data_IF_277216728188
#
_entry.id   IF_277216728188
#
_cell.length_a   1.000
_cell.length_b   1.000
_cell.length_c   1.000
_cell.angle_alpha   90.00
_cell.angle_beta   90.00
_cell.angle_gamma   90.00
#
_symmetry.space_group_name_H-M   'P 1'
#
loop_
_entity.id
_entity.type
_entity.pdbx_description
1 polymer ?
2 non-polymer ?
3 non-polymer ?
4 water ?
#
# COMPACT_ATOMS: atom_id res chain seq x y z
N UNK A 2 -4.74 -14.39 7.62
CA UNK A 2 -4.37 -15.57 6.84
C UNK A 2 -3.11 -15.28 6.01
N UNK A 3 -3.23 -15.40 4.68
CA UNK A 3 -2.15 -15.05 3.78
C UNK A 3 -2.62 -14.25 2.57
N UNK A 4 -3.92 -13.96 2.46
CA UNK A 4 -4.47 -13.02 1.47
C UNK A 4 -3.99 -13.31 0.05
N UNK A 5 -3.94 -14.60 -0.33
CA UNK A 5 -3.24 -14.95 -1.56
C UNK A 5 -3.91 -14.35 -2.79
N UNK A 6 -5.25 -14.30 -2.81
CA UNK A 6 -5.95 -13.77 -3.98
C UNK A 6 -5.89 -12.25 -4.04
N UNK A 7 -6.13 -11.58 -2.91
CA UNK A 7 -5.99 -10.13 -2.87
C UNK A 7 -4.58 -9.73 -3.27
N UNK A 8 -3.58 -10.46 -2.76
CA UNK A 8 -2.19 -10.15 -3.09
C UNK A 8 -1.90 -10.38 -4.57
N UNK A 9 -2.42 -11.47 -5.14
CA UNK A 9 -2.29 -11.65 -6.58
C UNK A 9 -2.80 -10.42 -7.33
N UNK A 10 -3.98 -9.93 -6.92
CA UNK A 10 -4.55 -8.73 -7.54
C UNK A 10 -3.66 -7.50 -7.36
N UNK A 11 -3.18 -7.27 -6.13
CA UNK A 11 -2.38 -6.07 -5.87
C UNK A 11 -1.07 -6.10 -6.65
N UNK A 12 -0.38 -7.24 -6.63
CA UNK A 12 0.85 -7.38 -7.38
C UNK A 12 0.60 -7.17 -8.87
N UNK A 13 -0.54 -7.63 -9.38
CA UNK A 13 -0.86 -7.34 -10.77
C UNK A 13 -1.03 -5.84 -11.00
N UNK A 14 -1.74 -5.15 -10.09
CA UNK A 14 -1.98 -3.72 -10.27
C UNK A 14 -0.68 -2.93 -10.26
N UNK A 15 0.22 -3.23 -9.32
CA UNK A 15 1.36 -2.35 -9.09
C UNK A 15 2.23 -2.23 -10.34
N UNK A 16 2.24 -3.28 -11.18
CA UNK A 16 2.93 -3.22 -12.47
C UNK A 16 2.60 -1.93 -13.22
N UNK A 17 1.31 -1.56 -13.24
CA UNK A 17 0.91 -0.29 -13.85
C UNK A 17 1.72 0.87 -13.29
N UNK A 18 1.84 0.94 -11.96
CA UNK A 18 2.60 2.03 -11.35
C UNK A 18 4.06 2.00 -11.80
N UNK A 19 4.64 0.79 -11.94
CA UNK A 19 6.04 0.70 -12.35
C UNK A 19 6.25 1.16 -13.79
N UNK A 20 5.30 0.87 -14.67
CA UNK A 20 5.43 1.30 -16.06
C UNK A 20 5.46 2.82 -16.18
N UNK A 21 4.80 3.53 -15.27
CA UNK A 21 4.63 4.97 -15.40
C UNK A 21 5.57 5.79 -14.51
N UNK A 22 6.61 5.17 -13.91
CA UNK A 22 7.67 5.89 -13.23
C UNK A 22 7.62 5.90 -11.71
N UNK A 23 6.58 5.35 -11.09
CA UNK A 23 6.48 5.27 -9.64
C UNK A 23 6.87 3.88 -9.16
N UNK A 24 7.48 3.83 -7.97
CA UNK A 24 7.65 2.58 -7.25
C UNK A 24 6.33 1.82 -7.34
N UNK A 25 6.35 0.57 -7.78
CA UNK A 25 5.09 -0.15 -8.00
C UNK A 25 4.48 -0.66 -6.71
N UNK A 26 3.69 0.18 -6.06
CA UNK A 26 2.97 -0.18 -4.85
C UNK A 26 1.49 -0.12 -5.16
N UNK A 27 0.77 -1.16 -4.77
CA UNK A 27 -0.68 -1.16 -4.84
C UNK A 27 -1.23 -1.56 -3.48
N UNK A 28 -2.46 -1.12 -3.20
CA UNK A 28 -3.07 -1.43 -1.92
C UNK A 28 -4.58 -1.30 -2.01
N UNK A 29 -5.27 -1.96 -1.07
CA UNK A 29 -6.72 -1.91 -0.98
C UNK A 29 -7.13 -1.73 0.48
N UNK A 30 -8.38 -1.30 0.64
CA UNK A 30 -9.03 -1.25 1.94
C UNK A 30 -10.18 -2.24 1.92
N UNK A 31 -10.32 -3.00 3.00
CA UNK A 31 -11.33 -4.05 3.08
C UNK A 31 -12.22 -3.80 4.29
N UNK A 32 -13.46 -4.27 4.19
CA UNK A 32 -14.34 -4.33 5.34
C UNK A 32 -14.08 -5.62 6.11
N UNK A 33 -14.89 -5.84 7.16
CA UNK A 33 -14.67 -6.99 8.03
C UNK A 33 -14.92 -8.31 7.32
N UNK A 34 -15.76 -8.32 6.29
CA UNK A 34 -15.97 -9.52 5.49
C UNK A 34 -14.92 -9.69 4.40
N UNK A 35 -13.80 -8.96 4.50
CA UNK A 35 -12.69 -9.03 3.55
C UNK A 35 -13.10 -8.68 2.12
N UNK A 36 -14.20 -7.96 1.95
CA UNK A 36 -14.53 -7.40 0.65
C UNK A 36 -13.74 -6.11 0.43
N UNK A 37 -13.24 -5.93 -0.79
CA UNK A 37 -12.52 -4.72 -1.14
C UNK A 37 -13.51 -3.59 -1.39
N UNK A 38 -13.31 -2.45 -0.72
CA UNK A 38 -14.10 -1.26 -0.99
C UNK A 38 -13.39 -0.25 -1.88
N UNK A 39 -12.06 -0.14 -1.76
CA UNK A 39 -11.26 0.78 -2.56
C UNK A 39 -9.92 0.14 -2.87
N UNK A 40 -9.42 0.42 -4.07
CA UNK A 40 -8.11 -0.05 -4.51
C UNK A 40 -7.37 1.09 -5.18
N UNK A 41 -6.05 1.17 -4.97
CA UNK A 41 -5.29 2.27 -5.55
C UNK A 41 -3.84 1.85 -5.74
N UNK A 42 -3.15 2.61 -6.59
CA UNK A 42 -1.73 2.44 -6.84
C UNK A 42 -1.01 3.74 -6.54
N UNK A 43 0.31 3.63 -6.39
CA UNK A 43 1.16 4.79 -6.20
C UNK A 43 1.22 5.61 -7.49
N UNK A 44 1.03 6.93 -7.36
CA UNK A 44 1.08 7.82 -8.51
C UNK A 44 1.69 9.16 -8.14
N UNK A 45 2.67 9.15 -7.22
CA UNK A 45 3.31 10.38 -6.76
C UNK A 45 4.03 11.10 -7.90
N UNK A 46 4.98 10.43 -8.55
CA UNK A 46 5.72 11.12 -9.60
C UNK A 46 4.87 11.29 -10.85
N UNK A 47 4.00 10.32 -11.16
CA UNK A 47 3.17 10.44 -12.35
C UNK A 47 2.30 11.69 -12.31
N UNK A 48 1.79 12.05 -11.14
CA UNK A 48 0.91 13.21 -11.01
C UNK A 48 1.57 14.37 -10.26
N UNK A 49 2.88 14.32 -10.04
CA UNK A 49 3.63 15.41 -9.42
C UNK A 49 2.95 15.90 -8.14
N UNK A 50 2.72 14.96 -7.23
CA UNK A 50 1.97 15.22 -6.00
C UNK A 50 2.62 14.39 -4.90
N UNK A 51 3.26 15.08 -3.94
CA UNK A 51 3.98 14.40 -2.86
C UNK A 51 3.10 13.42 -2.10
N UNK A 52 1.78 13.67 -2.07
CA UNK A 52 0.88 12.87 -1.25
C UNK A 52 0.34 11.63 -1.95
N UNK A 53 0.47 11.53 -3.26
CA UNK A 53 -0.23 10.47 -3.99
C UNK A 53 0.48 9.12 -3.93
N UNK A 54 0.90 8.69 -2.74
CA UNK A 54 1.22 7.28 -2.58
C UNK A 54 -0.06 6.44 -2.63
N UNK A 55 0.12 5.14 -2.88
CA UNK A 55 -1.03 4.24 -2.98
C UNK A 55 -1.89 4.30 -1.72
N UNK A 56 -1.27 4.39 -0.54
CA UNK A 56 -2.04 4.33 0.70
C UNK A 56 -2.94 5.56 0.86
N UNK A 57 -2.39 6.75 0.62
CA UNK A 57 -3.20 7.95 0.73
C UNK A 57 -4.26 7.98 -0.38
N UNK A 58 -3.91 7.49 -1.58
CA UNK A 58 -4.89 7.43 -2.67
C UNK A 58 -6.07 6.54 -2.30
N UNK A 59 -5.81 5.38 -1.69
CA UNK A 59 -6.92 4.48 -1.37
C UNK A 59 -7.75 5.09 -0.25
N UNK A 60 -7.09 5.78 0.69
CA UNK A 60 -7.83 6.46 1.75
C UNK A 60 -8.77 7.50 1.15
N UNK A 61 -8.28 8.29 0.19
CA UNK A 61 -9.11 9.33 -0.41
C UNK A 61 -10.24 8.73 -1.23
N UNK A 62 -9.99 7.62 -1.94
CA UNK A 62 -11.09 6.94 -2.62
C UNK A 62 -12.20 6.56 -1.64
N UNK A 63 -11.83 6.02 -0.47
CA UNK A 63 -12.89 5.56 0.44
C UNK A 63 -13.58 6.72 1.14
N UNK A 64 -12.82 7.74 1.56
CA UNK A 64 -13.43 8.98 2.05
C UNK A 64 -14.47 9.47 1.05
N UNK A 65 -14.12 9.46 -0.23
CA UNK A 65 -15.06 9.92 -1.25
C UNK A 65 -16.30 9.04 -1.29
N UNK A 66 -16.12 7.71 -1.32
CA UNK A 66 -17.28 6.82 -1.41
C UNK A 66 -18.22 6.98 -0.22
N UNK A 67 -17.68 7.09 1.00
CA UNK A 67 -18.49 7.12 2.21
C UNK A 67 -18.80 8.52 2.73
N UNK A 68 -18.26 9.56 2.10
CA UNK A 68 -18.37 10.94 2.58
C UNK A 68 -18.06 11.05 4.07
N UNK A 69 -17.01 10.36 4.50
CA UNK A 69 -16.63 10.34 5.91
C UNK A 69 -15.13 10.12 6.07
N UNK A 70 -14.56 10.77 7.07
CA UNK A 70 -13.17 10.58 7.44
C UNK A 70 -12.96 9.48 8.47
N UNK A 71 -14.02 8.82 8.92
CA UNK A 71 -13.94 7.79 9.95
C UNK A 71 -13.94 6.42 9.27
N UNK A 72 -12.76 5.83 9.11
CA UNK A 72 -12.62 4.50 8.51
C UNK A 72 -12.31 3.43 9.55
N UNK A 73 -12.67 3.70 10.81
CA UNK A 73 -12.36 2.79 11.91
C UNK A 73 -12.87 1.37 11.68
N UNK A 74 -13.85 1.19 10.80
CA UNK A 74 -14.38 -0.14 10.53
C UNK A 74 -13.60 -0.91 9.46
N UNK A 75 -12.49 -0.38 8.96
CA UNK A 75 -11.86 -0.96 7.78
C UNK A 75 -10.37 -1.21 8.01
N UNK A 76 -9.83 -2.15 7.24
CA UNK A 76 -8.42 -2.52 7.35
C UNK A 76 -7.72 -2.29 6.02
N UNK A 77 -6.41 -2.06 6.06
CA UNK A 77 -5.64 -1.75 4.86
C UNK A 77 -4.63 -2.85 4.57
N UNK A 78 -4.54 -3.23 3.29
CA UNK A 78 -3.60 -4.22 2.79
C UNK A 78 -2.78 -3.55 1.70
N UNK A 79 -1.47 -3.55 1.86
CA UNK A 79 -0.55 -2.96 0.90
C UNK A 79 0.58 -3.94 0.62
N UNK A 80 1.17 -3.81 -0.57
CA UNK A 80 2.28 -4.66 -0.99
C UNK A 80 3.58 -4.29 -0.29
N UNK A 81 3.70 -3.05 0.16
CA UNK A 81 4.95 -2.54 0.70
C UNK A 81 4.66 -1.76 1.97
N UNK A 82 5.47 -2.00 2.99
CA UNK A 82 5.37 -1.27 4.25
C UNK A 82 5.24 0.23 3.99
N UNK A 83 4.28 0.92 4.61
CA UNK A 83 4.04 2.32 4.28
C UNK A 83 5.13 3.23 4.82
N UNK A 84 5.39 4.31 4.10
CA UNK A 84 6.19 5.38 4.67
C UNK A 84 5.44 6.03 5.84
N UNK A 85 6.09 6.99 6.48
CA UNK A 85 5.52 7.60 7.68
C UNK A 85 4.43 8.61 7.33
N UNK A 86 4.56 9.31 6.20
CA UNK A 86 3.45 10.15 5.74
C UNK A 86 2.15 9.34 5.68
N UNK A 87 2.20 8.20 4.99
CA UNK A 87 1.01 7.36 4.83
C UNK A 87 0.59 6.73 6.16
N UNK A 88 1.55 6.24 6.94
CA UNK A 88 1.22 5.67 8.25
C UNK A 88 0.41 6.67 9.07
N UNK A 89 0.83 7.93 9.05
CA UNK A 89 0.10 8.95 9.80
C UNK A 89 -1.28 9.22 9.19
N UNK A 90 -1.40 9.25 7.86
CA UNK A 90 -2.73 9.43 7.27
C UNK A 90 -3.67 8.27 7.62
N UNK A 91 -3.14 7.04 7.60
CA UNK A 91 -3.91 5.86 7.98
C UNK A 91 -4.35 5.97 9.43
N UNK A 92 -3.43 6.37 10.31
CA UNK A 92 -3.81 6.58 11.70
C UNK A 92 -4.90 7.64 11.82
N UNK A 93 -4.81 8.71 11.03
CA UNK A 93 -5.70 9.86 11.20
C UNK A 93 -7.13 9.57 10.74
N UNK A 94 -7.34 8.54 9.92
CA UNK A 94 -8.69 8.08 9.58
C UNK A 94 -9.11 6.86 10.41
N UNK A 95 -8.34 6.52 11.45
CA UNK A 95 -8.71 5.56 12.50
C UNK A 95 -8.76 4.11 12.04
N UNK A 96 -8.17 3.79 10.88
CA UNK A 96 -7.90 2.40 10.53
C UNK A 96 -6.98 1.79 11.57
N UNK A 97 -7.33 0.58 12.05
CA UNK A 97 -6.60 -0.03 13.15
C UNK A 97 -5.58 -1.07 12.72
N UNK A 98 -5.61 -1.54 11.47
CA UNK A 98 -4.73 -2.62 11.06
C UNK A 98 -4.17 -2.37 9.67
N UNK A 99 -2.85 -2.45 9.54
CA UNK A 99 -2.16 -2.38 8.26
C UNK A 99 -1.48 -3.72 8.03
N UNK A 100 -1.96 -4.48 7.04
CA UNK A 100 -1.26 -5.66 6.55
C UNK A 100 -0.34 -5.26 5.41
N UNK A 101 0.93 -5.66 5.49
CA UNK A 101 1.85 -5.38 4.39
C UNK A 101 2.63 -6.64 4.03
N UNK A 102 3.05 -6.72 2.77
CA UNK A 102 3.75 -7.91 2.29
C UNK A 102 5.26 -7.79 2.50
N UNK A 103 5.86 -6.71 2.02
CA UNK A 103 7.30 -6.53 1.99
C UNK A 103 7.66 -5.31 2.83
N UNK A 104 8.54 -5.51 3.82
CA UNK A 104 8.94 -4.37 4.62
C UNK A 104 9.95 -3.52 3.86
N UNK A 105 10.15 -2.29 4.33
CA UNK A 105 10.93 -1.31 3.59
C UNK A 105 12.28 -1.16 4.26
N UNK A 106 13.39 -1.41 3.56
CA UNK A 106 14.72 -1.17 4.16
C UNK A 106 14.95 0.30 4.49
N UNK A 107 14.74 1.16 3.50
CA UNK A 107 14.91 2.60 3.65
C UNK A 107 13.88 3.18 4.62
N UNK A 111 12.16 5.73 12.77
CA UNK A 111 11.24 6.25 13.78
C UNK A 111 11.03 5.24 14.90
N UNK A 112 10.46 5.70 16.01
CA UNK A 112 10.09 4.84 17.14
C UNK A 112 8.64 5.16 17.50
N UNK A 113 7.72 4.28 17.08
CA UNK A 113 6.28 4.52 17.17
C UNK A 113 5.71 3.73 18.34
N UNK A 114 5.09 4.43 19.31
CA UNK A 114 4.34 3.76 20.38
C UNK A 114 2.87 4.17 20.25
N UNK A 115 2.31 3.91 19.07
CA UNK A 115 0.89 4.08 18.78
C UNK A 115 0.18 2.76 19.03
N UNK A 116 -1.12 2.81 19.33
CA UNK A 116 -1.91 1.60 19.50
C UNK A 116 -3.37 1.88 19.11
N UNK A 117 -4.13 0.80 18.90
CA UNK A 117 -5.24 0.74 17.95
C UNK A 117 -4.71 0.90 16.53
N UNK A 118 -3.42 0.64 16.35
CA UNK A 118 -2.80 0.61 15.02
C UNK A 118 -1.71 -0.45 15.05
N UNK A 119 -2.01 -1.62 14.50
CA UNK A 119 -1.05 -2.72 14.37
C UNK A 119 -0.53 -2.79 12.94
N UNK A 120 0.79 -2.87 12.79
CA UNK A 120 1.44 -3.08 11.51
C UNK A 120 1.86 -4.55 11.46
N UNK A 121 1.28 -5.30 10.52
CA UNK A 121 1.30 -6.77 10.53
C UNK A 121 1.81 -7.26 9.18
N UNK A 122 2.93 -7.99 9.20
CA UNK A 122 3.48 -8.54 7.97
C UNK A 122 2.73 -9.80 7.57
N UNK A 123 2.15 -9.77 6.37
CA UNK A 123 1.55 -10.96 5.78
C UNK A 123 2.63 -12.01 5.58
N UNK A 124 2.31 -13.25 5.89
CA UNK A 124 3.21 -14.35 5.55
C UNK A 124 2.65 -15.06 4.33
N UNK A 125 3.29 -14.83 3.19
CA UNK A 125 2.94 -15.49 1.93
C UNK A 125 4.25 -15.46 1.13
N UNK A 126 5.01 -16.55 1.26
CA UNK A 126 6.38 -16.57 0.76
C UNK A 126 6.42 -16.44 -0.75
N UNK A 127 5.54 -17.16 -1.45
CA UNK A 127 5.52 -17.08 -2.91
C UNK A 127 5.18 -15.67 -3.38
N UNK A 128 4.14 -15.07 -2.80
CA UNK A 128 3.78 -13.71 -3.18
C UNK A 128 4.86 -12.71 -2.78
N UNK A 129 5.45 -12.87 -1.59
CA UNK A 129 6.52 -11.96 -1.18
C UNK A 129 7.70 -12.02 -2.15
N UNK A 130 8.11 -13.23 -2.54
CA UNK A 130 9.24 -13.36 -3.45
C UNK A 130 8.91 -12.77 -4.82
N UNK A 131 7.71 -13.02 -5.32
CA UNK A 131 7.27 -12.40 -6.57
C UNK A 131 7.34 -10.86 -6.49
N UNK A 132 6.78 -10.28 -5.42
CA UNK A 132 6.80 -8.82 -5.32
C UNK A 132 8.22 -8.27 -5.16
N UNK A 133 9.08 -8.97 -4.42
CA UNK A 133 10.47 -8.54 -4.32
C UNK A 133 11.13 -8.53 -5.70
N UNK A 134 10.83 -9.51 -6.54
CA UNK A 134 11.45 -9.49 -7.87
C UNK A 134 10.96 -8.29 -8.68
N UNK A 135 9.66 -7.98 -8.61
CA UNK A 135 9.14 -6.79 -9.29
C UNK A 135 9.83 -5.52 -8.79
N UNK A 136 9.91 -5.34 -7.46
CA UNK A 136 10.58 -4.15 -6.93
C UNK A 136 12.03 -4.08 -7.41
N UNK A 137 12.76 -5.21 -7.35
CA UNK A 137 14.16 -5.23 -7.79
C UNK A 137 14.30 -4.76 -9.24
N UNK A 138 13.44 -5.25 -10.14
CA UNK A 138 13.45 -4.74 -11.51
C UNK A 138 13.26 -3.23 -11.52
N UNK A 139 12.30 -2.73 -10.73
CA UNK A 139 12.09 -1.28 -10.69
C UNK A 139 13.34 -0.52 -10.27
N UNK A 140 14.01 -0.98 -9.20
CA UNK A 140 15.17 -0.25 -8.71
C UNK A 140 16.34 -0.34 -9.68
N UNK A 141 16.53 -1.50 -10.33
CA UNK A 141 17.59 -1.62 -11.33
C UNK A 141 17.40 -0.57 -12.42
N UNK A 142 16.18 -0.48 -12.96
CA UNK A 142 15.93 0.57 -13.95
C UNK A 142 16.14 1.95 -13.35
N UNK A 143 15.84 2.09 -12.05
CA UNK A 143 16.02 3.37 -11.38
C UNK A 143 17.48 3.81 -11.41
N UNK A 144 18.41 2.89 -11.06
CA UNK A 144 19.83 3.24 -11.03
C UNK A 144 20.40 3.38 -12.43
N UNK A 145 19.85 2.65 -13.40
CA UNK A 145 20.32 2.82 -14.77
C UNK A 145 19.99 4.21 -15.28
N UNK A 146 18.78 4.71 -15.00
CA UNK A 146 18.45 6.08 -15.41
C UNK A 146 19.18 7.11 -14.54
N UNK A 147 19.34 6.82 -13.25
CA UNK A 147 20.19 7.63 -12.37
C UNK A 147 21.54 7.91 -13.02
N UNK A 148 22.13 6.90 -13.65
CA UNK A 148 23.36 7.06 -14.41
C UNK A 148 23.05 7.18 -15.90
X LIG B 1 3.73 6.71 1.65
X LIG C 1 -0.05 12.70 13.99
#
# INVERSE_FOLDING_TARGET
MDDFNNILDLLINESKKAAQLGDIPVSCCIIDSNNNILSLAINSRYKNKDISQHAEINVINDLISKLNSFNLSKYKLITTLEPCMMCYSAIKQVKINTIYYLVDDPKKNNYSINDQNLNLIQIKNQKKQSEYIKLLNIFFINARLEHHHHHH
ZN ZN
CL CL
#
